data_IF_497965123109
#
_entry.id   IF_497965123109
#
_cell.length_a   1.000
_cell.length_b   1.000
_cell.length_c   1.000
_cell.angle_alpha   90.00
_cell.angle_beta   90.00
_cell.angle_gamma   90.00
#
_symmetry.space_group_name_H-M   'P 1'
#
loop_
_entity.id
_entity.type
_entity.pdbx_description
1 polymer ?
#
# COMPACT_ATOMS: atom_id res chain seq x y z
N UNK A 1 11.16 24.45 7.85
CA UNK A 1 9.57 24.49 9.23
C UNK A 1 10.14 24.88 10.68
N UNK A 2 11.35 23.69 11.23
CA UNK A 2 11.86 23.91 12.21
C UNK A 2 12.93 25.50 12.30
N UNK A 3 13.60 25.63 11.64
CA UNK A 3 14.53 26.83 11.43
C UNK A 3 13.90 28.22 10.97
N UNK A 4 12.92 28.16 10.76
CA UNK A 4 12.35 29.60 10.68
C UNK A 4 11.05 29.44 11.40
N UNK A 5 10.82 28.46 12.81
CA UNK A 5 9.48 28.27 13.12
C UNK A 5 8.61 28.68 13.25
N UNK A 6 7.99 28.05 12.04
CA UNK A 6 7.06 28.08 11.27
C UNK A 6 6.09 26.25 11.51
N UNK A 7 4.74 26.41 11.97
CA UNK A 7 4.14 25.06 12.56
C UNK A 7 3.52 24.60 11.18
N UNK A 8 4.27 23.39 10.98
CA UNK A 8 4.10 22.17 9.80
C UNK A 8 3.26 21.07 9.83
N UNK A 9 2.43 20.66 9.85
CA UNK A 9 1.71 19.41 9.90
C UNK A 9 1.76 18.55 8.62
N UNK A 10 2.12 17.70 8.97
CA UNK A 10 2.20 16.52 7.61
C UNK A 10 1.02 15.44 7.54
N UNK A 11 0.14 15.92 6.63
CA UNK A 11 -0.95 15.02 6.36
C UNK A 11 -1.10 13.27 5.99
N UNK A 12 0.48 13.65 4.90
CA UNK A 12 0.86 12.66 4.30
C UNK A 12 1.99 11.94 3.78
N UNK A 13 2.96 12.74 4.83
CA UNK A 13 4.46 12.63 4.46
C UNK A 13 5.07 11.14 5.52
N UNK A 14 4.41 10.02 5.01
CA UNK A 14 4.55 9.06 6.23
C UNK A 14 6.06 8.47 6.20
N UNK A 15 7.38 8.81 5.84
CA UNK A 15 8.65 8.65 6.04
C UNK A 15 9.05 8.32 7.61
N UNK A 16 9.97 7.19 7.26
CA UNK A 16 10.28 6.60 8.56
C UNK A 16 11.41 7.66 9.06
N UNK A 17 11.95 8.02 7.88
CA UNK A 17 13.17 9.38 7.78
C UNK A 17 12.95 10.20 8.71
N UNK A 18 11.98 10.86 8.76
CA UNK A 18 11.66 12.54 8.92
C UNK A 18 11.99 12.70 10.48
N UNK A 19 11.63 12.03 11.18
CA UNK A 19 11.81 12.12 12.94
C UNK A 19 13.20 11.10 13.11
N UNK A 20 13.48 10.15 12.78
CA UNK A 20 14.47 9.26 13.17
C UNK A 20 15.73 10.02 12.48
N UNK A 21 15.69 10.67 11.26
CA UNK A 21 17.06 11.18 10.85
C UNK A 21 16.63 12.59 10.59
N UNK A 22 16.18 13.15 9.74
CA UNK A 22 15.70 14.34 9.49
C UNK A 22 15.61 15.77 10.27
N UNK A 23 14.67 15.66 11.52
CA UNK A 23 14.14 16.38 12.49
C UNK A 23 14.02 15.27 13.71
N UNK A 24 14.99 15.35 14.13
CA UNK A 24 15.18 14.34 15.33
C UNK A 24 14.08 14.80 16.97
N UNK A 25 14.53 15.89 16.85
CA UNK A 25 13.76 16.44 18.04
C UNK A 25 13.02 17.87 17.24
N UNK A 26 11.58 17.27 16.66
CA UNK A 26 11.02 18.86 16.44
C UNK A 26 9.88 19.09 17.46
N UNK A 27 10.27 20.69 17.02
CA UNK A 27 9.57 21.45 18.08
C UNK A 27 8.21 22.77 17.31
N UNK A 28 8.15 22.21 15.60
CA UNK A 28 7.42 22.89 15.02
C UNK A 28 6.70 22.09 13.53
N UNK A 29 7.29 20.88 13.59
CA UNK A 29 6.77 19.97 12.51
C UNK A 29 6.26 18.83 13.43
N UNK A 30 5.09 18.03 13.07
CA UNK A 30 3.74 17.48 13.32
C UNK A 30 3.63 16.28 12.36
N UNK A 31 2.98 15.39 12.61
CA UNK A 31 2.78 14.45 11.78
C UNK A 31 1.24 13.66 12.15
N UNK A 32 0.32 13.89 11.31
CA UNK A 32 -1.08 13.16 11.38
C UNK A 32 -1.63 12.07 10.79
N UNK A 33 -0.66 11.38 10.13
CA UNK A 33 -0.75 10.49 9.16
C UNK A 33 0.79 9.14 9.80
N UNK A 34 0.36 8.04 9.63
CA UNK A 34 1.10 6.91 9.67
C UNK A 34 2.24 6.89 9.25
N UNK A 35 3.12 5.47 9.52
CA UNK A 35 4.88 5.87 8.96
C UNK A 35 4.70 4.09 8.13
N UNK A 36 5.76 4.35 7.29
CA UNK A 36 5.70 3.49 6.21
C UNK A 36 5.93 2.27 6.75
N UNK A 37 6.85 1.70 7.61
CA UNK A 37 7.19 0.46 8.18
C UNK A 37 6.02 -0.07 8.84
N UNK A 38 4.62 0.43 9.42
CA UNK A 38 3.55 0.19 9.75
C UNK A 38 2.45 -0.76 8.72
N UNK A 39 2.62 0.46 6.95
CA UNK A 39 2.37 -0.24 6.33
C UNK A 39 2.45 -1.67 5.53
N UNK A 40 4.29 -1.97 5.78
CA UNK A 40 4.91 -3.22 5.19
C UNK A 40 4.67 -4.23 6.47
N UNK A 41 4.68 -3.56 7.49
CA UNK A 41 4.23 -5.03 8.54
C UNK A 41 2.92 -4.91 8.68
N UNK A 42 1.78 -4.31 8.40
CA UNK A 42 0.38 -4.60 8.83
C UNK A 42 -0.25 -5.68 7.26
N UNK A 43 0.31 -5.53 6.05
CA UNK A 43 0.34 -5.88 4.78
C UNK A 43 1.02 -7.19 5.49
N UNK A 44 2.11 -7.72 5.37
CA UNK A 44 3.13 -8.72 6.11
C UNK A 44 2.15 -9.68 6.77
N UNK A 45 1.53 -9.33 7.90
CA UNK A 45 0.85 -9.64 9.02
C UNK A 45 -0.65 -10.26 8.47
N UNK A 46 -1.06 -8.92 7.88
CA UNK A 46 -2.13 -10.08 7.18
C UNK A 46 -2.10 -11.03 6.21
N UNK A 47 -0.98 -10.82 5.23
CA UNK A 47 -0.69 -12.12 4.84
C UNK A 47 -0.13 -13.20 5.19
N UNK A 48 0.30 -13.44 5.96
CA UNK A 48 0.92 -14.66 7.12
C UNK A 48 -0.23 -14.69 8.16
N UNK A 49 -1.15 -14.44 8.45
CA UNK A 49 -2.67 -14.58 9.12
C UNK A 49 -3.74 -15.77 8.19
N UNK A 50 -3.51 -14.77 6.36
CA UNK A 50 -4.18 -15.24 5.99
C UNK A 50 -3.84 -16.23 4.86
N UNK A 51 -2.65 -16.16 4.37
CA UNK A 51 -2.37 -17.38 3.68
C UNK A 51 -0.65 -17.75 4.32
N UNK A 52 -0.61 -18.57 5.45
CA UNK A 52 0.21 -19.27 6.05
C UNK A 52 0.84 -20.02 5.36
N UNK A 53 0.88 -20.87 4.13
CA UNK A 53 1.64 -21.53 3.13
C UNK A 53 1.82 -21.14 1.95
N UNK A 54 2.18 -19.67 1.55
CA UNK A 54 3.06 -19.06 0.94
C UNK A 54 4.35 -19.28 1.16
N UNK A 55 5.35 -19.74 -0.23
CA UNK A 55 6.57 -20.16 -0.12
C UNK A 55 7.24 -19.20 -1.27
N UNK A 56 7.06 -18.61 -2.21
CA UNK A 56 7.26 -18.19 -3.54
C UNK A 56 6.78 -17.04 -3.68
N UNK A 57 7.94 -15.58 -3.24
CA UNK A 57 7.24 -14.17 -3.48
C UNK A 57 7.65 -13.02 -4.88
N UNK A 58 6.79 -11.89 -5.18
CA UNK A 58 7.56 -11.70 -6.13
C UNK A 58 6.96 -10.10 -5.35
N UNK A 59 7.99 -9.55 -5.82
CA UNK A 59 7.43 -7.75 -5.36
C UNK A 59 7.66 -6.75 -6.76
N UNK A 60 6.70 -5.85 -6.44
CA UNK A 60 6.45 -4.91 -6.85
C UNK A 60 6.64 -4.10 -6.69
N UNK A 61 7.23 -2.71 -6.35
CA UNK A 61 7.35 -1.83 -5.64
C UNK A 61 8.19 -0.29 -6.08
N UNK A 62 7.59 0.71 -6.44
CA UNK A 62 8.06 1.98 -6.67
C UNK A 62 9.22 2.41 -5.96
N UNK A 63 10.51 2.78 -7.19
CA UNK A 63 11.94 2.96 -6.79
C UNK A 63 11.74 4.00 -6.05
N UNK A 64 11.30 4.44 -4.86
CA UNK A 64 12.00 5.83 -4.28
C UNK A 64 11.79 4.98 -2.58
N UNK A 65 12.14 6.22 -2.16
CA UNK A 65 12.13 5.54 -0.29
C UNK A 65 10.66 4.91 0.21
N UNK A 66 9.73 5.10 -0.02
CA UNK A 66 8.30 4.70 0.34
C UNK A 66 8.14 2.71 0.00
N UNK A 67 8.36 2.47 -1.06
CA UNK A 67 8.61 1.23 -1.93
C UNK A 67 9.97 0.44 -0.93
N UNK A 68 11.13 0.84 -1.38
CA UNK A 68 12.06 0.14 -0.65
C UNK A 68 11.91 0.04 1.03
N UNK A 69 11.22 1.02 2.04
CA UNK A 69 10.99 0.37 3.07
C UNK A 69 9.71 -0.40 3.28
N UNK A 70 8.79 -0.37 2.51
CA UNK A 70 7.72 -0.86 2.34
C UNK A 70 8.18 -2.74 2.35
N UNK A 71 9.21 -2.44 1.13
CA UNK A 71 9.79 -4.19 1.34
C UNK A 71 10.73 -4.66 2.03
N UNK A 72 10.99 -3.59 3.27
CA UNK A 72 12.38 -3.83 3.91
C UNK A 72 11.48 -4.61 5.19
N UNK A 73 10.42 -3.68 5.31
CA UNK A 73 9.56 -4.38 6.57
C UNK A 73 8.83 -5.35 6.35
N UNK A 74 8.13 -5.61 5.07
CA UNK A 74 7.31 -6.96 4.58
C UNK A 74 8.61 -8.19 4.62
N UNK A 75 9.64 -7.94 4.44
CA UNK A 75 10.89 -9.11 4.47
C UNK A 75 11.31 -9.44 6.07
N UNK A 76 11.60 -8.06 6.93
CA UNK A 76 11.49 -8.23 8.07
C UNK A 76 10.37 -9.35 8.67
N UNK A 77 9.20 -8.76 8.76
CA UNK A 77 8.10 -9.73 9.36
C UNK A 77 7.83 -11.16 8.59
N UNK A 78 7.49 -10.98 7.28
CA UNK A 78 8.11 -12.42 6.53
C UNK A 78 8.69 -13.78 7.23
N UNK A 79 10.38 -13.02 7.51
CA UNK A 79 11.45 -13.81 8.13
C UNK A 79 10.94 -14.39 9.73
N UNK A 80 10.24 -13.77 10.00
CA UNK A 80 9.93 -13.75 11.62
C UNK A 80 8.41 -14.87 11.53
N UNK A 81 7.97 -14.42 10.28
CA UNK A 81 6.09 -15.22 10.54
C UNK A 81 6.06 -16.48 9.60
N UNK A 82 6.96 -16.03 8.70
CA UNK A 82 6.80 -17.04 6.97
C UNK A 82 7.99 -17.65 6.61
N UNK A 83 8.81 -18.02 8.04
CA UNK A 83 10.55 -18.01 7.57
C UNK A 83 11.18 -19.48 6.07
N UNK A 84 10.00 -19.60 5.42
CA UNK A 84 9.86 -20.60 4.55
C UNK A 84 10.02 -19.75 3.38
N UNK A 85 9.55 -18.57 3.33
CA UNK A 85 9.53 -17.86 1.76
C UNK A 85 10.82 -17.45 1.42
N UNK A 86 11.05 -16.96 0.17
CA UNK A 86 11.76 -17.23 -0.64
C UNK A 86 11.26 -16.06 -1.93
N UNK A 87 11.85 -14.92 -2.01
CA UNK A 87 12.02 -13.66 -3.22
C UNK A 87 12.17 -14.43 -4.23
N UNK A 88 11.51 -14.54 -4.99
CA UNK A 88 11.45 -15.11 -6.51
C UNK A 88 11.86 -14.11 -7.73
N UNK A 89 11.21 -12.80 -7.28
CA UNK A 89 11.05 -11.71 -8.34
C UNK A 89 10.63 -10.46 -7.61
N UNK A 90 11.93 -9.38 -8.45
CA UNK A 90 11.54 -8.02 -7.57
C UNK A 90 11.43 -7.31 -9.25
N UNK A 91 10.68 -5.97 -9.10
CA UNK A 91 10.14 -5.11 -9.62
C UNK A 91 10.47 -3.90 -9.42
N UNK A 92 11.04 -2.61 -10.22
CA UNK A 92 11.13 -1.61 -9.47
C UNK A 92 10.89 -0.33 -9.86
N UNK A 93 9.64 -0.56 -10.69
CA UNK A 93 9.39 0.65 -11.83
C UNK A 93 9.19 2.24 -10.69
N UNK A 94 9.67 2.85 -11.72
CA UNK A 94 10.09 4.53 -11.06
C UNK A 94 8.69 5.06 -11.20
N UNK A 95 8.25 5.78 -10.08
CA UNK A 95 7.02 6.93 -10.00
C UNK A 95 6.88 7.63 -11.01
N UNK A 96 5.25 7.41 -11.26
CA UNK A 96 4.72 7.67 -13.00
C UNK A 96 4.83 6.47 -14.36
N UNK A 97 5.35 5.52 -13.74
CA UNK A 97 5.17 4.23 -14.56
C UNK A 97 3.99 4.22 -15.07
N UNK A 98 3.88 4.29 -16.20
CA UNK A 98 2.72 3.96 -17.15
C UNK A 98 2.48 2.53 -17.60
N UNK A 99 3.57 1.81 -18.07
CA UNK A 99 3.62 0.37 -19.08
C UNK A 99 4.77 -0.15 -17.73
N UNK A 100 3.86 -1.12 -16.93
CA UNK A 100 4.24 -2.54 -16.04
C UNK A 100 3.85 -3.82 -16.58
N UNK A 101 4.10 -3.85 -17.81
CA UNK A 101 4.57 -5.04 -18.92
C UNK A 101 5.59 -6.09 -18.49
N UNK A 102 6.66 -5.15 -18.45
CA UNK A 102 7.71 -6.40 -18.08
C UNK A 102 7.85 -6.49 -16.57
N UNK A 103 7.36 -5.50 -15.62
CA UNK A 103 7.83 -6.17 -14.68
C UNK A 103 6.56 -7.24 -14.21
N UNK A 104 5.33 -7.29 -14.65
CA UNK A 104 4.23 -8.36 -14.34
C UNK A 104 4.66 -9.89 -15.60
N UNK A 105 5.00 -9.20 -16.45
CA UNK A 105 5.74 -10.93 -17.19
C UNK A 105 6.61 -11.51 -16.69
N UNK A 106 7.68 -10.77 -15.91
CA UNK A 106 9.10 -11.22 -14.89
C UNK A 106 8.55 -11.70 -13.75
N UNK A 107 7.65 -10.98 -13.27
CA UNK A 107 6.73 -11.95 -12.03
C UNK A 107 5.95 -13.18 -11.95
N UNK A 108 5.49 -13.06 -13.08
CA UNK A 108 4.27 -14.17 -13.75
C UNK A 108 5.35 -15.53 -14.04
N UNK A 109 6.56 -15.05 -15.07
CA UNK A 109 7.35 -15.91 -15.22
C UNK A 109 8.19 -16.73 -13.88
N UNK A 110 8.70 -15.83 -13.00
CA UNK A 110 9.48 -16.58 -11.26
C UNK A 110 7.83 -17.39 -10.81
N UNK A 111 7.08 -17.20 -11.59
CA UNK A 111 6.03 -18.56 -10.84
C UNK A 111 5.59 -18.29 -9.01
N UNK A 112 5.62 -17.09 -8.79
CA UNK A 112 5.72 -16.84 -7.33
C UNK A 112 3.65 -17.27 -6.79
N UNK A 113 3.75 -17.88 -5.17
CA UNK A 113 2.66 -18.12 -4.78
C UNK A 113 1.64 -16.71 -4.22
N UNK A 114 2.68 -15.56 -4.14
CA UNK A 114 2.24 -14.41 -3.99
C UNK A 114 3.13 -13.21 -4.53
N UNK A 115 2.28 -12.38 -5.67
CA UNK A 115 2.78 -10.60 -5.42
C UNK A 115 2.55 -9.79 -4.34
N UNK A 116 3.87 -9.10 -3.52
CA UNK A 116 3.69 -8.28 -2.72
C UNK A 116 3.41 -6.91 -3.64
N UNK A 117 3.22 -5.83 -3.49
CA UNK A 117 3.00 -4.70 -3.78
C UNK A 117 2.27 -3.40 -3.25
N UNK A 118 3.58 -2.46 -3.26
CA UNK A 118 2.97 -1.16 -2.58
C UNK A 118 2.90 0.36 -3.48
N UNK A 119 2.71 -0.28 -4.84
CA UNK A 119 2.75 0.62 -6.12
C UNK A 119 1.52 1.64 -5.36
N UNK A 120 0.96 2.78 -5.71
CA UNK A 120 -0.38 3.29 -5.30
C UNK A 120 -0.90 4.27 -6.46
N UNK A 121 -2.12 4.64 -6.18
CA UNK A 121 -2.65 5.82 -6.59
C UNK A 121 -3.05 5.58 -8.25
N UNK A 122 -2.58 6.82 -9.16
CA UNK A 122 -2.70 5.94 -10.71
C UNK A 122 -1.82 4.87 -11.57
N UNK A 123 -0.32 5.11 -10.54
CA UNK A 123 0.44 3.79 -10.70
C UNK A 123 -0.13 2.33 -10.62
N UNK A 124 -0.95 2.72 -9.48
CA UNK A 124 -1.74 1.13 -9.04
C UNK A 124 -2.92 0.67 -9.84
N UNK A 125 -3.37 2.12 -10.30
CA UNK A 125 -4.61 1.54 -11.60
C UNK A 125 -4.07 1.15 -12.80
N UNK A 126 -2.76 1.34 -13.34
CA UNK A 126 -2.39 0.88 -14.60
C UNK A 126 -1.59 -0.67 -14.55
N UNK A 127 -0.88 -0.55 -13.34
CA UNK A 127 -0.46 -1.50 -12.79
C UNK A 127 -1.77 -2.98 -12.88
N UNK A 128 -2.54 -2.55 -12.20
CA UNK A 128 -4.06 -3.85 -11.99
C UNK A 128 -4.03 -4.00 -13.43
N UNK A 129 -5.08 -2.71 -14.12
CA UNK A 129 -5.54 -3.53 -15.53
C UNK A 129 -4.56 -4.00 -16.49
N UNK A 130 -3.42 -3.42 -16.29
CA UNK A 130 -2.65 -4.56 -17.25
C UNK A 130 -2.21 -6.03 -16.47
N UNK A 131 -2.58 -5.99 -15.51
CA UNK A 131 -2.05 -7.64 -14.48
C UNK A 131 -3.20 -7.81 -15.10
N UNK A 132 -4.64 -7.83 -14.85
CA UNK A 132 -5.77 -8.23 -15.24
C UNK A 132 -5.83 -8.93 -16.77
N UNK A 133 -5.19 -8.38 -17.63
CA UNK A 133 -5.09 -8.53 -19.08
C UNK A 133 -3.96 -9.69 -19.27
N UNK A 134 -2.87 -9.25 -18.36
CA UNK A 134 -1.94 -10.48 -18.18
C UNK A 134 -1.96 -11.68 -17.57
N UNK A 135 -3.48 -11.81 -17.03
CA UNK A 135 -4.38 -13.14 -16.30
C UNK A 135 -3.32 -13.11 -14.87
N UNK A 136 -2.89 -12.16 -14.02
CA UNK A 136 -2.02 -12.28 -12.99
C UNK A 136 -2.74 -12.55 -12.44
N UNK A 137 -3.69 -12.51 -11.83
CA UNK A 137 -4.81 -13.06 -10.53
C UNK A 137 -4.75 -14.13 -10.54
N UNK A 138 -4.93 -14.81 -11.45
CA UNK A 138 -5.03 -16.12 -11.73
C UNK A 138 -4.29 -17.20 -11.38
N UNK A 139 -3.21 -16.71 -11.39
CA UNK A 139 -2.12 -17.58 -11.44
C UNK A 139 -0.92 -16.98 -9.91
N UNK A 140 -1.12 -16.06 -9.17
CA UNK A 140 -0.84 -15.34 -7.59
C UNK A 140 -1.38 -15.00 -7.14
N UNK A 141 -1.81 -15.49 -5.57
CA UNK A 141 -2.66 -14.39 -4.88
C UNK A 141 -1.67 -13.18 -4.77
N UNK A 142 -2.49 -11.56 -4.62
CA UNK A 142 -2.10 -10.45 -4.33
C UNK A 142 -2.39 -10.00 -3.26
N UNK A 143 -1.00 -8.88 -2.22
CA UNK A 143 -1.06 -8.19 -1.59
C UNK A 143 -0.82 -6.98 -1.67
N UNK A 144 -1.64 -5.71 -1.30
CA UNK A 144 -0.98 -4.31 -1.19
C UNK A 144 -0.94 -3.77 -0.15
N UNK A 145 -0.39 -2.34 -0.21
CA UNK A 145 -0.31 -1.27 1.53
C UNK A 145 -1.40 -0.08 1.19
N UNK A 146 -1.84 0.25 -0.49
CA UNK A 146 -2.64 1.03 -0.73
C UNK A 146 -3.83 1.22 -1.78
N UNK A 147 -4.16 -0.01 -2.06
CA UNK A 147 -5.15 -0.14 -3.09
C UNK A 147 -6.52 0.02 -2.49
N UNK A 148 -7.27 0.19 -1.62
CA UNK A 148 -8.12 -0.23 -0.89
C UNK A 148 -9.23 1.20 -0.50
N UNK A 149 -8.18 2.63 -1.27
CA UNK A 149 -8.70 4.06 -1.35
C UNK A 149 -9.50 4.39 -2.58
N UNK A 150 -8.62 4.17 -3.66
CA UNK A 150 -8.92 4.61 -4.98
C UNK A 150 -9.85 3.48 -5.68
N UNK A 151 -9.17 2.16 -5.92
CA UNK A 151 -8.67 1.16 -6.96
C UNK A 151 -10.39 0.48 -6.90
N UNK A 152 -11.29 0.54 -5.67
CA UNK A 152 -12.15 -0.05 -6.20
C UNK A 152 -13.53 0.69 -6.36
N UNK A 153 -13.17 2.15 -6.61
CA UNK A 153 -13.97 3.04 -7.19
C UNK A 153 -13.70 3.33 -8.63
N UNK A 154 -12.20 3.29 -8.69
CA UNK A 154 -11.86 3.20 -10.38
C UNK A 154 -12.23 2.19 -11.02
N UNK A 155 -12.11 0.75 -10.46
CA UNK A 155 -12.09 -0.43 -11.79
C UNK A 155 -13.35 -1.30 -10.98
N UNK A 156 -14.47 -0.77 -10.03
CA UNK A 156 -15.47 -0.95 -9.96
C UNK A 156 -15.56 -2.57 -9.80
N UNK A 157 -16.50 -3.30 -10.79
CA UNK A 157 -16.75 -4.75 -10.88
C UNK A 157 -15.53 -5.32 -11.70
N UNK A 158 -14.79 -4.91 -11.82
CA UNK A 158 -13.18 -4.98 -12.90
C UNK A 158 -12.38 -5.45 -11.74
N UNK A 159 -12.57 -5.17 -10.23
CA UNK A 159 -11.66 -5.12 -9.05
C UNK A 159 -11.54 -6.61 -8.94
N UNK A 160 -10.55 -7.22 -8.91
CA UNK A 160 -10.23 -8.63 -8.78
C UNK A 160 -10.57 -8.85 -7.03
N UNK A 161 -11.45 -9.96 -6.99
CA UNK A 161 -11.49 -10.80 -5.65
C UNK A 161 -10.23 -11.32 -4.96
N UNK A 162 -10.24 -11.42 -3.75
CA UNK A 162 -9.19 -12.22 -2.86
C UNK A 162 -7.65 -11.43 -2.80
N UNK A 163 -7.77 -10.01 -3.13
CA UNK A 163 -6.62 -9.35 -2.65
C UNK A 163 -7.02 -8.97 -1.16
N UNK A 164 -5.29 -8.98 -0.72
CA UNK A 164 -5.47 -8.26 0.67
C UNK A 164 -5.03 -6.79 -0.27
N UNK A 165 -5.67 -5.63 0.55
CA UNK A 165 -5.83 -4.48 0.65
C UNK A 165 -5.61 -3.77 1.66
N UNK A 166 -4.38 -3.03 1.80
CA UNK A 166 -4.32 -2.01 2.96
C UNK A 166 -4.77 -0.39 2.38
N UNK A 167 -4.66 0.73 3.41
CA UNK A 167 -5.21 2.00 3.48
C UNK A 167 -4.52 2.52 4.68
N UNK A 168 -4.05 4.17 4.18
CA UNK A 168 -3.74 4.63 5.92
C UNK A 168 -4.95 4.88 6.48
N UNK A 169 -6.04 4.88 5.75
CA UNK A 169 -7.22 5.10 7.05
C UNK A 169 -8.34 4.59 6.78
N UNK A 170 -9.09 3.85 7.70
CA UNK A 170 -10.62 3.45 6.82
C UNK A 170 -11.50 4.37 6.27
N UNK A 171 -11.69 3.74 5.32
CA UNK A 171 -12.75 4.44 4.37
C UNK A 171 -13.92 4.44 5.13
N UNK A 172 -15.25 5.68 5.12
CA UNK A 172 -15.90 5.78 5.36
C UNK A 172 -17.40 4.70 5.22
N UNK A 173 -17.18 4.14 4.28
CA UNK A 173 -18.02 2.84 4.08
C UNK A 173 -17.71 1.47 4.75
N UNK A 174 -16.28 1.36 5.11
CA UNK A 174 -15.52 0.06 5.46
C UNK A 174 -15.78 -0.39 6.76
N UNK A 175 -15.69 0.70 7.50
CA UNK A 175 -15.68 0.58 8.87
C UNK A 175 -17.06 0.43 9.49
N UNK A 176 -17.35 -0.60 9.61
CA UNK A 176 -18.68 -0.88 10.78
C UNK A 176 -18.34 -0.69 12.31
N UNK A 177 -18.71 0.77 13.19
CA UNK A 177 -20.20 1.14 12.79
C UNK A 177 -19.56 2.51 12.63
N UNK A 178 -19.58 2.81 11.11
CA UNK A 178 -19.36 4.32 11.02
C UNK A 178 -20.04 5.44 11.05
N UNK A 179 -21.36 5.09 11.48
CA UNK A 179 -22.88 5.78 12.34
C UNK A 179 -22.67 5.92 13.67
N UNK A 180 -21.52 5.00 14.38
CA UNK A 180 -21.63 5.69 15.63
C UNK A 180 -20.90 7.03 15.85
N UNK A 181 -20.37 7.40 15.02
CA UNK A 181 -20.02 8.98 15.13
C UNK A 181 -20.39 9.86 14.52
N UNK A 182 -21.84 10.77 15.20
CA UNK A 182 -22.44 11.61 14.35
C UNK A 182 -21.60 13.08 13.74
N UNK A 183 -20.31 13.01 13.96
CA UNK A 183 -19.31 14.53 13.36
C UNK A 183 -19.10 13.65 11.93
N UNK A 184 -19.03 12.07 11.84
CA UNK A 184 -18.41 11.48 10.44
C UNK A 184 -19.65 11.54 9.31
N UNK A 185 -21.12 11.11 10.02
CA UNK A 185 -21.97 11.40 9.18
C UNK A 185 -22.16 13.14 8.78
N UNK A 186 -22.55 13.83 9.63
CA UNK A 186 -22.33 15.18 9.31
C UNK A 186 -20.96 15.93 8.31
N UNK A 187 -20.42 15.18 8.02
CA UNK A 187 -18.84 15.13 7.01
C UNK A 187 -19.28 14.61 6.06
N UNK A 188 -19.76 13.90 6.21
CA UNK A 188 -20.20 13.02 4.64
C UNK A 188 -21.40 13.48 3.65
N UNK A 189 -21.87 13.86 4.73
CA UNK A 189 -23.46 14.64 4.33
C UNK A 189 -22.94 15.92 3.71
N UNK A 190 -22.24 17.11 4.57
CA UNK A 190 -21.92 18.11 3.98
C UNK A 190 -20.94 18.11 2.84
N UNK A 191 -20.21 17.09 2.85
CA UNK A 191 -19.13 16.92 1.62
C UNK A 191 -19.85 16.22 0.31
N UNK A 192 -20.71 15.79 0.36
CA UNK A 192 -21.94 15.16 -0.72
C UNK A 192 -22.30 16.72 -1.60
N UNK A 193 -22.89 17.44 -0.53
CA UNK A 193 -23.85 18.29 -1.03
C UNK A 193 -23.04 18.98 -1.56
N UNK A 194 -21.51 19.56 -1.37
CA UNK A 194 -20.81 20.46 -1.99
C UNK A 194 -20.47 19.88 -3.04
N UNK A 195 -19.88 18.88 -3.24
CA UNK A 195 -18.53 17.99 -4.31
C UNK A 195 -18.91 17.37 -5.09
N UNK A 196 -20.67 17.44 -5.43
CA UNK A 196 -21.13 16.25 -6.10
C UNK A 196 -20.90 16.48 -7.49
#
# INVERSE_FOLDING_TARGET
AEELKVLTIFVDGCTDFLFDKAVPNPKYIFRVTNIQSADGAACALAVAQAWPNVRLIAHIHPDYSYGRNVFDHVSIVFKKMLPKTEVVSEGWPKLGTTDFTSHITKAIGAKPDLLVTSVWGGDYLALYKQALQHGLFDKMKVATTLALAVAPHALGKDHPEGVIGGVHANYHFTYPPRDRWPLNKSFIEKYYARWK
#
